data_IF_588316341204
#
_entry.id   IF_588316341204
#
_cell.length_a   1.000
_cell.length_b   1.000
_cell.length_c   1.000
_cell.angle_alpha   90.00
_cell.angle_beta   90.00
_cell.angle_gamma   90.00
#
_symmetry.space_group_name_H-M   'P 1'
#
loop_
_entity.id
_entity.type
_entity.pdbx_description
1 polymer ?
#
# COMPACT_ATOMS: atom_id res chain seq x y z
N UNK A 1 3.35 20.34 2.95
CA UNK A 1 5.07 20.16 2.09
C UNK A 1 4.75 18.54 2.12
N UNK A 2 5.16 17.78 3.33
CA UNK A 2 5.45 16.64 3.85
C UNK A 2 4.54 15.86 3.29
N UNK A 3 3.46 15.46 2.98
CA UNK A 3 2.13 14.48 2.47
C UNK A 3 2.47 14.95 0.98
N UNK A 4 2.60 15.95 0.68
CA UNK A 4 2.79 16.29 -1.15
C UNK A 4 4.07 15.50 -1.61
N UNK A 5 5.87 14.94 -0.81
CA UNK A 5 6.23 14.87 -0.89
C UNK A 5 6.58 13.34 -0.73
N UNK A 6 5.64 12.66 0.42
CA UNK A 6 5.14 11.44 0.59
C UNK A 6 4.21 10.94 -1.01
N UNK A 7 3.43 11.45 -1.28
CA UNK A 7 2.98 10.97 -2.82
C UNK A 7 3.70 11.03 -3.89
N UNK A 8 4.76 11.83 -3.47
CA UNK A 8 5.72 11.59 -4.85
C UNK A 8 7.10 10.63 -4.55
N UNK A 9 6.52 10.18 -3.47
CA UNK A 9 7.94 8.69 -3.53
C UNK A 9 9.31 9.61 -2.87
N UNK A 10 9.20 10.89 -2.40
CA UNK A 10 10.64 11.45 -1.65
C UNK A 10 10.43 11.34 -0.75
N UNK A 11 10.07 10.45 -0.14
CA UNK A 11 10.42 9.66 1.60
C UNK A 11 11.55 10.73 2.38
N UNK A 12 12.59 10.92 2.29
CA UNK A 12 14.19 11.49 2.89
C UNK A 12 13.80 12.91 3.22
N UNK A 13 12.81 13.53 1.30
CA UNK A 13 12.98 14.94 1.91
C UNK A 13 11.64 15.40 2.54
N UNK A 14 10.64 14.19 2.67
CA UNK A 14 9.51 14.57 3.71
C UNK A 14 9.66 14.66 4.85
N UNK A 15 10.26 13.80 5.25
CA UNK A 15 11.08 13.79 6.53
C UNK A 15 11.68 14.44 7.32
N UNK A 16 12.63 15.30 6.49
CA UNK A 16 13.72 16.62 6.76
C UNK A 16 12.53 17.96 6.82
N UNK A 17 11.67 17.66 6.00
CA UNK A 17 10.80 18.97 6.02
C UNK A 17 10.25 18.67 6.77
N UNK A 18 9.52 17.71 7.48
CA UNK A 18 8.36 17.79 9.11
C UNK A 18 9.61 18.39 9.45
N UNK A 19 10.47 17.57 10.03
CA UNK A 19 11.58 17.82 10.83
C UNK A 19 10.97 16.93 12.20
N UNK A 20 12.01 16.63 13.31
CA UNK A 20 12.23 15.65 14.65
C UNK A 20 11.11 15.32 15.05
N UNK A 21 10.30 16.76 15.68
CA UNK A 21 8.84 16.59 16.77
C UNK A 21 7.72 16.81 16.11
N UNK A 22 7.97 17.17 14.86
CA UNK A 22 6.22 17.57 14.33
C UNK A 22 5.89 16.08 13.57
N UNK A 23 4.02 16.26 13.67
CA UNK A 23 3.26 15.52 13.57
C UNK A 23 3.76 13.65 13.37
N UNK A 24 4.06 13.61 14.69
CA UNK A 24 4.58 12.07 14.62
C UNK A 24 3.47 10.98 13.83
N UNK A 25 2.58 11.09 14.15
CA UNK A 25 1.81 10.31 12.87
C UNK A 25 2.14 10.14 11.39
N UNK A 26 2.18 11.23 10.82
CA UNK A 26 2.95 11.53 9.35
C UNK A 26 4.31 10.72 9.37
N UNK A 27 5.03 11.36 10.31
CA UNK A 27 6.52 10.99 10.56
C UNK A 27 6.51 8.93 10.49
N UNK A 28 5.68 8.94 11.19
CA UNK A 28 5.28 7.40 11.21
C UNK A 28 4.77 6.34 9.75
N UNK A 29 3.82 7.27 9.45
CA UNK A 29 3.40 7.15 7.85
C UNK A 29 4.52 7.10 6.56
N UNK A 30 5.22 8.34 7.02
CA UNK A 30 5.93 8.16 5.97
C UNK A 30 7.47 7.17 5.85
N UNK A 31 8.10 6.92 7.08
CA UNK A 31 8.70 6.54 7.26
C UNK A 31 8.50 4.11 6.81
N UNK A 32 7.42 4.16 7.47
CA UNK A 32 6.32 2.85 7.06
C UNK A 32 6.49 2.43 5.74
N UNK A 33 5.76 3.80 5.07
CA UNK A 33 5.57 3.96 2.91
C UNK A 33 6.92 3.75 2.70
N UNK A 34 7.84 4.51 3.26
CA UNK A 34 9.25 4.18 2.72
C UNK A 34 10.38 2.90 2.49
N UNK A 35 10.27 2.51 3.62
CA UNK A 35 10.26 1.11 4.15
C UNK A 35 9.31 -0.32 3.02
N UNK A 36 8.52 0.31 2.93
CA UNK A 36 7.29 -1.03 2.07
C UNK A 36 7.62 -0.53 0.74
N UNK A 37 8.28 0.58 0.08
CA UNK A 37 8.74 0.29 -1.17
C UNK A 37 9.92 0.44 -1.10
N UNK A 38 10.91 0.45 -0.45
CA UNK A 38 12.55 0.59 -0.70
C UNK A 38 12.88 -0.84 -0.01
N UNK A 39 12.43 -1.64 1.06
CA UNK A 39 12.57 -2.63 1.87
C UNK A 39 14.28 -1.96 2.36
N UNK A 40 14.35 -0.93 3.16
CA UNK A 40 15.21 -0.16 3.65
C UNK A 40 14.88 0.47 4.47
N UNK A 41 15.39 1.09 6.02
CA UNK A 41 14.77 1.73 6.87
C UNK A 41 13.82 1.26 8.38
N UNK A 42 14.20 0.00 7.97
CA UNK A 42 13.27 -0.96 9.16
C UNK A 42 13.33 -0.66 10.57
N UNK A 43 13.97 -0.02 10.66
CA UNK A 43 14.75 0.13 11.99
C UNK A 43 13.80 2.26 12.20
N UNK A 44 14.53 2.70 11.52
CA UNK A 44 13.62 3.75 11.92
C UNK A 44 12.52 3.37 11.38
N UNK A 45 11.61 2.88 10.93
CA UNK A 45 10.04 2.51 10.63
C UNK A 45 9.62 2.44 11.64
N UNK A 46 9.78 0.71 12.93
CA UNK A 46 9.69 1.00 13.77
C UNK A 46 9.50 1.67 14.91
N UNK A 47 10.99 2.50 15.13
CA UNK A 47 11.26 3.77 16.32
C UNK A 47 10.22 4.49 15.78
N UNK A 48 10.00 5.26 15.10
CA UNK A 48 8.36 5.68 14.33
C UNK A 48 7.11 5.50 14.46
N UNK A 49 6.84 4.37 14.32
CA UNK A 49 5.52 3.32 15.29
C UNK A 49 5.65 3.45 16.64
N UNK A 50 6.34 3.19 17.31
CA UNK A 50 6.89 3.11 18.40
C UNK A 50 6.84 4.36 19.28
N UNK A 51 7.02 5.55 18.73
CA UNK A 51 6.92 6.77 19.08
C UNK A 51 5.45 7.31 19.26
N UNK A 52 4.48 6.40 18.73
CA UNK A 52 2.62 6.91 18.84
C UNK A 52 2.28 6.63 20.11
N UNK A 53 1.39 6.86 20.10
CA UNK A 53 0.24 6.64 21.58
C UNK A 53 -0.37 5.46 20.55
N UNK A 54 -0.18 4.30 21.69
CA UNK A 54 0.08 2.92 21.61
C UNK A 54 -2.00 2.70 21.26
N UNK A 55 -2.56 3.35 21.81
CA UNK A 55 -3.73 3.33 21.74
C UNK A 55 -4.56 3.93 20.53
N UNK A 56 -3.55 4.57 19.58
CA UNK A 56 -4.46 5.40 18.63
C UNK A 56 -4.64 4.23 17.11
N UNK A 57 -5.64 4.38 16.84
CA UNK A 57 -5.80 4.27 15.56
C UNK A 57 -4.83 3.89 14.71
N UNK A 58 -4.17 4.97 14.09
CA UNK A 58 -3.02 5.17 13.31
C UNK A 58 -1.70 4.26 13.84
N UNK A 59 -1.94 4.02 15.36
CA UNK A 59 -0.50 3.12 15.60
C UNK A 59 -0.83 1.97 15.43
N UNK A 60 -2.05 1.11 15.54
CA UNK A 60 -3.32 0.33 15.60
C UNK A 60 -2.33 -0.36 13.85
N UNK A 61 -3.10 0.79 12.92
CA UNK A 61 -2.58 0.51 11.85
C UNK A 61 -1.12 0.22 10.89
N UNK A 62 -0.14 1.35 11.58
CA UNK A 62 1.03 1.19 11.24
C UNK A 62 2.02 0.13 11.63
N UNK A 63 1.78 -0.60 12.88
CA UNK A 63 2.21 -1.86 13.27
C UNK A 63 2.03 -2.88 12.44
N UNK A 64 0.30 -2.90 12.38
CA UNK A 64 0.13 -4.18 11.56
C UNK A 64 0.54 -4.06 9.72
N UNK A 65 1.26 -3.27 9.42
CA UNK A 65 1.47 -2.49 8.29
C UNK A 65 2.97 -3.10 8.18
N UNK A 66 3.55 -2.78 8.92
CA UNK A 66 4.76 -3.35 9.73
C UNK A 66 5.26 -5.01 9.56
N UNK A 67 3.98 -5.47 10.48
CA UNK A 67 4.49 -6.89 11.01
C UNK A 67 4.03 -7.93 9.50
N UNK A 68 2.88 -7.18 8.67
CA UNK A 68 2.48 -7.41 7.50
C UNK A 68 3.47 -7.15 6.07
N UNK A 69 4.10 -6.20 6.20
CA UNK A 69 5.49 -5.98 5.04
C UNK A 69 6.41 -7.04 5.47
N UNK A 70 6.99 -7.20 6.96
CA UNK A 70 7.65 -8.77 7.01
C UNK A 70 7.62 -9.50 7.11
N UNK A 71 6.18 -9.87 6.62
CA UNK A 71 5.67 -11.68 6.12
C UNK A 71 5.53 -11.24 4.64
N UNK A 72 5.48 -10.47 3.68
CA UNK A 72 5.30 -10.25 2.48
C UNK A 72 6.69 -10.18 1.83
N UNK A 73 7.70 -9.93 1.85
CA UNK A 73 9.07 -9.58 1.52
C UNK A 73 9.92 -10.32 2.39
N UNK A 74 9.35 -11.40 3.49
CA UNK A 74 10.08 -12.49 4.13
C UNK A 74 11.56 -11.80 4.97
N UNK A 75 11.08 -10.39 5.53
CA UNK A 75 12.39 -9.76 5.97
C UNK A 75 12.20 -9.37 7.46
N UNK A 76 13.24 -10.05 8.37
CA UNK A 76 13.43 -9.71 9.72
C UNK A 76 11.54 -9.91 10.39
N UNK A 77 11.10 -10.83 9.49
CA UNK A 77 10.13 -11.80 10.22
C UNK A 77 10.21 -12.56 11.36
N UNK A 78 8.75 -12.50 12.44
CA UNK A 78 8.46 -12.75 13.49
C UNK A 78 7.70 -13.90 13.47
N UNK A 79 7.52 -14.66 14.23
CA UNK A 79 6.30 -15.67 14.80
C UNK A 79 5.73 -15.31 14.82
N UNK A 80 5.26 -14.05 15.48
CA UNK A 80 3.75 -13.42 15.75
C UNK A 80 3.69 -12.60 14.61
N UNK A 81 4.23 -12.10 13.45
CA UNK A 81 3.84 -11.18 12.97
C UNK A 81 2.22 -11.45 12.14
N UNK A 82 1.91 -12.43 11.91
CA UNK A 82 0.43 -12.83 11.28
C UNK A 82 -0.17 -12.25 12.37
N UNK A 83 -0.38 -12.79 13.54
CA UNK A 83 -1.25 -12.38 14.62
C UNK A 83 -1.22 -10.97 15.26
N UNK A 84 -0.03 -10.25 14.96
CA UNK A 84 0.12 -8.98 14.97
C UNK A 84 -0.62 -8.09 13.94
N UNK A 85 -0.44 -8.54 12.65
CA UNK A 85 -1.08 -7.71 11.58
C UNK A 85 -2.48 -8.12 11.85
N UNK A 86 -3.15 -8.67 11.87
CA UNK A 86 -4.05 -9.41 12.29
C UNK A 86 -4.98 -8.30 13.45
N UNK A 87 -4.55 -8.68 14.49
CA UNK A 87 -4.74 -7.94 15.68
C UNK A 87 -4.69 -6.55 15.48
N UNK A 88 -4.16 -5.93 14.75
CA UNK A 88 -3.75 -4.30 14.66
C UNK A 88 -4.73 -3.76 13.66
N UNK A 89 -5.21 -4.28 12.45
CA UNK A 89 -5.74 -4.27 11.74
C UNK A 89 -7.01 -4.42 12.56
N UNK A 90 -7.98 -5.16 13.34
CA UNK A 90 -8.82 -5.15 13.83
C UNK A 90 -9.18 -3.84 15.13
N UNK A 91 -8.21 -3.76 15.20
CA UNK A 91 -8.30 -2.87 16.83
C UNK A 91 -8.26 -1.17 15.79
N UNK A 92 -7.78 -0.97 14.77
CA UNK A 92 -7.61 0.04 13.81
C UNK A 92 -9.09 0.33 13.43
N UNK A 93 -9.69 -1.00 12.70
CA UNK A 93 -11.24 -1.05 12.19
C UNK A 93 -12.18 -0.46 13.43
N UNK A 94 -11.74 -1.22 14.53
CA UNK A 94 -12.77 -0.71 15.87
C UNK A 94 -12.97 0.45 16.08
N UNK A 95 -11.87 1.23 16.22
CA UNK A 95 -11.53 2.61 17.18
C UNK A 95 -11.03 3.83 16.07
N UNK A 96 -11.05 3.73 15.38
CA UNK A 96 -10.88 4.46 13.97
C UNK A 96 -11.85 5.13 13.31
N UNK A 97 -12.12 5.94 12.98
CA UNK A 97 -13.21 6.98 12.14
C UNK A 97 -13.70 5.80 10.80
N UNK A 98 -14.55 6.19 10.24
CA UNK A 98 -15.26 5.42 9.02
C UNK A 98 -13.88 5.46 8.05
N UNK A 99 -13.12 6.36 7.59
CA UNK A 99 -12.06 6.49 6.95
C UNK A 99 -11.33 5.29 7.70
N UNK A 100 -10.59 5.57 8.41
CA UNK A 100 -9.73 4.60 9.19
C UNK A 100 -10.49 2.74 9.19
N UNK A 101 -11.29 2.85 9.22
CA UNK A 101 -11.91 1.64 9.35
C UNK A 101 -11.83 1.11 7.84
N UNK A 102 -11.96 1.78 6.85
CA UNK A 102 -11.90 1.38 5.63
C UNK A 102 -10.89 0.47 4.99
N UNK A 103 -9.33 1.70 5.56
CA UNK A 103 -8.07 1.49 5.15
C UNK A 103 -7.93 -0.12 5.86
N UNK A 104 -8.36 -0.33 6.84
CA UNK A 104 -8.46 -1.27 8.32
C UNK A 104 -8.74 -2.43 7.94
N UNK A 105 -9.90 -2.24 6.80
CA UNK A 105 -10.78 -3.56 6.38
C UNK A 105 -10.04 -3.49 4.95
N UNK A 106 -9.42 -2.84 4.15
CA UNK A 106 -8.45 -3.09 3.25
C UNK A 106 -7.44 -3.82 3.35
N UNK A 107 -6.51 -3.62 4.26
CA UNK A 107 -5.27 -4.03 4.65
C UNK A 107 -5.47 -5.28 5.72
N UNK A 108 -6.66 -5.52 5.94
CA UNK A 108 -6.57 -6.57 6.53
C UNK A 108 -7.32 -7.80 5.69
N UNK A 109 -7.94 -7.19 4.37
CA UNK A 109 -8.21 -8.00 3.18
C UNK A 109 -6.95 -8.40 2.76
N UNK A 110 -6.00 -7.75 2.47
CA UNK A 110 -4.67 -7.93 1.38
C UNK A 110 -4.06 -9.14 2.37
N UNK A 111 -3.87 -8.70 3.74
CA UNK A 111 -3.31 -10.00 4.72
C UNK A 111 -3.83 -10.95 4.70
N UNK A 112 -5.14 -11.44 4.29
CA UNK A 112 -5.91 -12.69 4.35
C UNK A 112 -5.79 -13.01 3.12
N UNK A 113 -5.58 -12.66 2.02
CA UNK A 113 -5.56 -12.54 0.55
C UNK A 113 -4.17 -12.93 0.18
N UNK A 114 -3.35 -12.56 0.41
CA UNK A 114 -1.97 -12.56 0.33
C UNK A 114 -0.90 -13.41 0.81
N UNK A 115 -1.23 -13.90 2.36
CA UNK A 115 -0.39 -14.62 3.17
C UNK A 115 -1.71 -15.61 3.62
N UNK A 116 -2.61 -15.40 3.69
CA UNK A 116 -3.21 -17.29 4.22
C UNK A 116 -3.65 -17.74 3.05
N UNK A 117 -4.04 -16.74 2.16
CA UNK A 117 -4.05 -17.40 0.71
C UNK A 117 -5.77 -17.59 0.99
N UNK A 118 -6.76 -17.21 1.55
CA UNK A 118 -7.86 -17.14 2.11
C UNK A 118 -9.02 -15.86 1.25
N UNK A 119 -9.25 -16.10 0.08
CA UNK A 119 -10.19 -14.95 -1.28
C UNK A 119 -11.30 -15.28 -0.04
N UNK A 120 -11.60 -16.11 0.18
CA UNK A 120 -13.38 -16.17 0.66
C UNK A 120 -13.47 -15.47 2.04
N UNK A 121 -12.60 -14.60 2.81
CA UNK A 121 -12.24 -14.19 3.58
C UNK A 121 -11.83 -12.52 3.32
N UNK A 122 -11.06 -12.48 2.18
CA UNK A 122 -10.68 -11.34 1.94
C UNK A 122 -11.97 -10.35 1.14
N UNK A 123 -12.72 -11.17 0.05
CA UNK A 123 -14.05 -10.61 -1.15
C UNK A 123 -14.89 -9.53 -0.02
N UNK A 124 -15.28 -10.11 1.20
CA UNK A 124 -16.19 -9.06 1.87
C UNK A 124 -16.04 -8.55 2.52
N UNK A 125 -14.34 -8.23 2.96
CA UNK A 125 -13.47 -6.92 3.47
C UNK A 125 -13.12 -5.81 2.38
N UNK A 126 -13.12 -6.70 1.46
CA UNK A 126 -13.05 -5.49 -0.17
C UNK A 126 -14.15 -4.53 -0.57
N UNK A 127 -14.84 -5.41 -0.38
CA UNK A 127 -16.33 -4.94 -0.52
C UNK A 127 -16.63 -3.67 0.41
N UNK A 128 -16.60 -3.95 1.84
CA UNK A 128 -17.02 -2.61 2.82
C UNK A 128 -15.74 -1.56 2.37
N UNK A 129 -14.60 -1.83 2.56
CA UNK A 129 -13.57 -0.76 1.97
C UNK A 129 -14.03 -0.28 0.74
N UNK A 130 -14.41 -0.66 -0.10
CA UNK A 130 -14.70 0.05 -1.64
C UNK A 130 -15.75 0.43 -1.20
N UNK A 131 -17.31 0.34 -0.94
CA UNK A 131 -18.53 0.95 -0.49
C UNK A 131 -18.01 2.12 0.39
N UNK A 132 -17.25 2.13 1.20
CA UNK A 132 -16.84 3.75 2.12
C UNK A 132 -16.31 4.51 1.34
N UNK A 133 -14.95 3.77 0.29
CA UNK A 133 -14.19 4.59 -0.34
C UNK A 133 -15.16 5.40 -1.57
N UNK A 134 -16.35 4.84 -2.36
CA UNK A 134 -16.72 5.13 -3.27
C UNK A 134 -17.67 6.11 -2.83
N UNK A 135 -17.96 6.35 -1.65
CA UNK A 135 -19.38 6.97 -0.78
C UNK A 135 -18.47 7.89 -0.11
N UNK A 136 -17.52 8.13 -0.17
CA UNK A 136 -16.64 9.44 0.43
C UNK A 136 -15.75 9.58 -0.79
N UNK A 137 -15.72 9.85 -1.72
CA UNK A 137 -15.12 10.16 -3.05
C UNK A 137 -13.50 9.83 -2.32
N UNK A 138 -12.87 8.99 -2.27
CA UNK A 138 -11.89 8.45 -1.86
C UNK A 138 -11.17 7.43 -2.88
N UNK A 139 -11.04 8.36 -3.76
CA UNK A 139 -10.06 7.67 -5.19
C UNK A 139 -8.81 6.97 -5.13
N UNK A 140 -7.78 7.24 -3.82
CA UNK A 140 -6.93 6.80 -3.84
C UNK A 140 -7.21 5.67 -2.84
N UNK A 141 -7.96 5.19 -2.20
CA UNK A 141 -8.50 4.17 -1.30
C UNK A 141 -9.13 3.47 -2.44
N UNK A 142 -9.96 3.66 -3.02
CA UNK A 142 -10.45 3.16 -4.62
C UNK A 142 -9.54 2.46 -5.08
N UNK A 143 -8.10 2.79 -5.31
CA UNK A 143 -7.48 2.89 -6.24
C UNK A 143 -6.29 1.58 -5.74
N UNK A 144 -6.58 1.51 -4.34
CA UNK A 144 -5.55 0.10 -4.21
C UNK A 144 -6.73 -1.24 -3.57
N UNK A 145 -7.84 -0.92 -3.97
CA UNK A 145 -8.71 -1.88 -3.27
C UNK A 145 -9.25 -2.29 -4.87
N UNK A 146 -9.45 -1.39 -5.81
CA UNK A 146 -9.75 -2.16 -7.09
C UNK A 146 -8.41 -3.05 -7.72
N UNK A 147 -7.35 -2.59 -7.19
CA UNK A 147 -6.13 -3.52 -7.85
C UNK A 147 -5.96 -4.56 -7.16
N UNK A 148 -6.53 -4.84 -5.78
CA UNK A 148 -6.66 -6.41 -5.56
C UNK A 148 -7.40 -6.99 -5.58
N UNK A 149 -8.90 -6.32 -5.86
CA UNK A 149 -10.07 -7.61 -6.65
C UNK A 149 -9.80 -7.82 -8.10
N UNK A 150 -9.08 -7.76 -8.74
CA UNK A 150 -8.81 -7.16 -10.13
C UNK A 150 -8.75 -8.64 -10.68
N UNK A 151 -7.41 -9.32 -9.72
CA UNK A 151 -7.11 -11.01 -10.27
C UNK A 151 -8.32 -11.77 -9.97
N UNK A 152 -9.40 -11.23 -9.23
CA UNK A 152 -10.47 -12.25 -8.82
C UNK A 152 -11.42 -12.15 -9.74
N UNK A 153 -11.19 -11.12 -10.92
CA UNK A 153 -12.22 -11.20 -12.00
C UNK A 153 -11.48 -11.92 -13.19
N UNK A 154 -12.92 -12.20 -14.54
CA UNK A 154 -12.48 -12.21 -15.56
C UNK A 154 -11.64 -11.33 -16.73
N UNK A 155 -10.59 -11.72 -17.38
CA UNK A 155 -9.36 -10.88 -18.14
C UNK A 155 -9.86 -9.67 -18.58
N UNK A 156 -10.89 -9.58 -19.20
CA UNK A 156 -11.61 -8.42 -19.56
C UNK A 156 -11.65 -7.36 -18.10
N UNK A 157 -12.27 -7.78 -17.26
CA UNK A 157 -12.93 -7.28 -16.55
C UNK A 157 -11.33 -6.67 -15.24
N UNK A 158 -10.43 -7.92 -15.43
CA UNK A 158 -9.39 -7.44 -14.94
C UNK A 158 -8.70 -6.62 -15.46
N UNK A 159 -8.68 -6.22 -16.46
CA UNK A 159 -7.57 -5.23 -17.39
C UNK A 159 -8.03 -3.86 -17.19
N UNK A 160 -9.68 -3.63 -17.29
CA UNK A 160 -10.14 -3.04 -17.23
C UNK A 160 -10.23 -1.94 -15.49
N UNK A 161 -10.44 -2.85 -14.41
CA UNK A 161 -9.67 -2.16 -13.20
C UNK A 161 -8.30 -2.00 -12.67
N UNK A 162 -7.36 -2.73 -13.59
CA UNK A 162 -6.18 -2.41 -13.40
C UNK A 162 -5.96 -0.86 -14.04
N UNK A 163 -6.28 -0.66 -15.07
CA UNK A 163 -6.52 0.57 -16.13
C UNK A 163 -6.69 1.46 -15.22
N UNK A 164 -8.17 1.31 -14.21
CA UNK A 164 -9.02 2.39 -13.49
C UNK A 164 -7.79 2.79 -12.61
N UNK A 165 -7.45 1.59 -11.88
CA UNK A 165 -6.34 1.52 -10.82
C UNK A 165 -4.99 2.88 -11.29
N UNK A 166 -4.70 2.63 -12.16
CA UNK A 166 -3.31 3.34 -12.82
C UNK A 166 -3.89 4.81 -12.80
N UNK A 167 -5.32 5.17 -13.18
CA UNK A 167 -5.63 6.20 -14.01
C UNK A 167 -5.56 6.76 -12.29
N UNK A 168 -6.40 6.50 -11.37
CA UNK A 168 -6.69 6.92 -10.13
C UNK A 168 -5.72 7.37 -9.34
N UNK A 169 -4.42 6.64 -9.23
CA UNK A 169 -3.20 7.17 -8.51
C UNK A 169 -2.00 8.12 -9.49
N UNK A 170 -2.26 8.22 -10.88
CA UNK A 170 -1.74 9.15 -11.38
C UNK A 170 -2.71 10.57 -11.32
N UNK A 171 -3.93 10.39 -11.56
CA UNK A 171 -4.55 11.58 -11.13
C UNK A 171 -4.44 12.49 -9.14
N UNK A 172 -4.70 11.70 -9.02
CA UNK A 172 -3.88 12.13 -7.59
C UNK A 172 -2.28 12.12 -7.64
N UNK A 173 -1.32 11.97 -8.18
CA UNK A 173 -0.03 12.30 -8.15
C UNK A 173 0.94 11.32 -7.25
N UNK A 174 -0.12 10.13 -7.11
CA UNK A 174 0.80 8.95 -6.31
C UNK A 174 1.79 8.45 -6.73
N UNK A 175 3.02 8.57 -6.89
CA UNK A 175 4.35 8.58 -8.16
C UNK A 175 4.39 6.66 -8.04
N UNK A 176 4.89 6.23 -6.47
CA UNK A 176 5.57 5.06 -6.26
C UNK A 176 4.25 3.87 -6.65
N UNK A 177 3.06 4.32 -6.56
CA UNK A 177 1.21 3.50 -6.49
C UNK A 177 1.36 3.66 -8.03
N UNK A 178 2.04 4.45 -8.94
CA UNK A 178 1.64 5.17 -10.23
C UNK A 178 2.69 3.90 -10.66
N UNK A 179 3.71 4.02 -10.34
CA UNK A 179 4.85 3.03 -10.93
C UNK A 179 4.12 1.68 -11.00
N UNK A 180 4.12 1.39 -9.37
CA UNK A 180 3.66 -0.83 -9.17
C UNK A 180 1.99 -0.53 -9.61
N UNK A 181 1.43 0.63 -10.46
CA UNK A 181 0.12 -0.18 -11.06
C UNK A 181 0.42 -0.40 -12.43
N UNK A 182 1.31 0.13 -12.99
CA UNK A 182 1.84 0.44 -14.75
C UNK A 182 2.93 -1.02 -14.53
N UNK A 183 3.60 -1.59 -13.79
CA UNK A 183 3.98 -2.77 -13.55
C UNK A 183 3.20 -3.61 -13.82
N UNK A 184 2.05 -4.24 -12.75
CA UNK A 184 1.42 -4.92 -12.50
C UNK A 184 -0.24 -4.72 -13.89
N UNK A 185 -0.37 -3.90 -14.58
CA UNK A 185 -0.71 -3.84 -15.65
C UNK A 185 -0.16 -5.00 -16.62
N UNK A 186 1.39 -4.09 -17.11
CA UNK A 186 2.17 -4.67 -17.83
C UNK A 186 1.95 -6.45 -17.62
N UNK A 187 2.21 -6.81 -16.70
CA UNK A 187 2.06 -8.27 -16.60
C UNK A 187 1.12 -8.84 -16.44
N UNK A 188 -0.25 -8.08 -16.65
CA UNK A 188 -1.38 -8.82 -17.31
C UNK A 188 -1.98 -8.54 -18.53
N UNK A 189 -0.87 -7.74 -19.05
CA UNK A 189 -1.35 -7.68 -20.85
C UNK A 189 -0.46 -9.01 -22.10
N UNK A 190 -1.23 -9.30 -23.19
CA UNK A 190 -0.67 -10.24 -23.66
C UNK A 190 1.62 -9.56 -24.06
N UNK A 191 1.94 -10.50 -24.54
CA UNK A 191 3.42 -10.26 -24.66
C UNK A 191 3.36 -9.07 -26.34
N UNK A 192 2.48 -9.20 -26.68
CA UNK A 192 2.44 -8.69 -28.40
C UNK A 192 1.82 -7.46 -28.07
N UNK A 193 1.19 -6.78 -27.07
CA UNK A 193 0.29 -5.94 -26.69
C UNK A 193 1.17 -4.50 -26.50
N UNK A 194 1.09 -3.23 -27.80
CA UNK A 194 1.85 -1.95 -27.48
C UNK A 194 1.80 -1.19 -26.34
N UNK A 195 0.74 -1.41 -25.33
CA UNK A 195 0.76 -0.54 -24.28
C UNK A 195 1.61 -1.57 -23.37
N UNK A 196 1.45 -2.75 -23.35
CA UNK A 196 2.93 -3.48 -22.39
C UNK A 196 4.15 -2.67 -22.33
N UNK A 197 4.28 -2.60 -23.94
CA UNK A 197 5.60 -2.28 -24.48
C UNK A 197 6.09 -1.03 -23.61
N UNK A 198 5.41 0.06 -23.79
CA UNK A 198 5.18 1.23 -23.39
C UNK A 198 5.14 1.46 -22.12
N UNK A 199 4.55 0.69 -21.00
CA UNK A 199 4.48 0.66 -19.68
C UNK A 199 5.37 0.00 -18.86
N UNK A 200 6.39 -1.17 -19.86
CA UNK A 200 7.79 -1.65 -19.58
C UNK A 200 8.60 -0.81 -19.87
N UNK A 201 8.42 0.52 -20.91
CA UNK A 201 9.82 1.64 -20.67
C UNK A 201 9.95 2.74 -19.96
N UNK A 202 8.20 2.71 -19.39
CA UNK A 202 8.12 4.04 -18.59
C UNK A 202 8.55 3.36 -17.01
N UNK A 203 7.55 2.34 -16.57
CA UNK A 203 7.75 2.08 -15.09
C UNK A 203 9.53 1.77 -14.44
N UNK A 204 10.28 1.00 -15.32
CA UNK A 204 11.61 0.60 -15.01
C UNK A 204 12.44 2.18 -14.41
N UNK A 205 12.28 2.74 -15.26
CA UNK A 205 12.63 3.72 -14.70
C UNK A 205 12.80 4.80 -13.69
N UNK A 206 11.32 4.55 -13.40
CA UNK A 206 10.50 5.32 -12.27
C UNK A 206 11.28 4.76 -10.93
N UNK A 207 10.92 3.21 -10.78
CA UNK A 207 11.31 2.39 -9.70
C UNK A 207 12.81 2.39 -9.36
N UNK A 208 13.76 2.68 -10.80
CA UNK A 208 14.93 2.86 -10.62
C UNK A 208 15.31 4.20 -9.61
N UNK A 209 14.59 5.02 -9.92
CA UNK A 209 14.57 6.52 -9.46
C UNK A 209 14.32 6.90 -8.16
N UNK A 210 13.24 6.23 -7.95
CA UNK A 210 12.64 5.81 -6.31
C UNK A 210 13.70 4.56 -5.59
N UNK A 211 14.09 3.76 -5.84
CA UNK A 211 14.63 2.57 -5.44
C UNK A 211 13.88 1.71 -4.70
N UNK A 212 12.45 1.28 -5.59
CA UNK A 212 11.68 0.40 -5.52
C UNK A 212 12.28 -1.04 -5.66
N UNK A 213 12.49 -1.29 -4.68
CA UNK A 213 13.33 -2.78 -5.14
C UNK A 213 12.62 -4.04 -5.63
N UNK A 214 11.45 -4.04 -5.06
CA UNK A 214 10.30 -5.33 -5.29
C UNK A 214 10.13 -5.00 -6.86
N UNK A 215 10.20 -4.15 -7.10
CA UNK A 215 9.95 -3.95 -8.90
C UNK A 215 11.13 -4.12 -9.56
N UNK A 216 12.53 -4.43 -9.24
CA UNK A 216 13.51 -4.21 -9.70
C UNK A 216 14.22 -5.58 -9.43
N UNK A 217 14.14 -6.38 -8.77
CA UNK A 217 14.31 -8.02 -8.24
C UNK A 217 13.55 -8.74 -9.75
N UNK A 218 15.19 -9.21 -10.28
CA UNK A 218 14.76 -10.13 -11.44
C UNK A 218 14.31 -11.79 -10.58
N UNK A 219 13.23 -12.11 -10.30
CA UNK A 219 12.89 -13.55 -9.82
C UNK A 219 13.02 -14.56 -10.92
#
# INVERSE_FOLDING_TARGET
>A
MARRLLLLGEWDAALAVLGPDAEPELRAEIAVDGWFFRIEGHEEAEKAVAALDPASPTAHLLTARLAYSRLLFRRNARADDRDVAEAGYRAASETGDEKMHAWAEYHWAVLLDNIDENPAGALPRYGTALEIATKSDDGYLESYIIRHLAPHKEPDERIAMLRRSLHLRAAIGARPQTIAAQALLADNLADDDPERAELMRTFRPGAEALGIAWLLSED
#
